data_IF_496454238863
#
_entry.id   IF_496454238863
#
_cell.length_a   1.000
_cell.length_b   1.000
_cell.length_c   1.000
_cell.angle_alpha   90.00
_cell.angle_beta   90.00
_cell.angle_gamma   90.00
#
_symmetry.space_group_name_H-M   'P 1'
#
loop_
_entity.id
_entity.type
_entity.pdbx_description
1 polymer ?
#
# COMPACT_ATOMS: atom_id res chain seq x y z
N UNK A 1 -24.07 67.67 -32.25
CA UNK A 1 -23.91 66.05 -32.54
C UNK A 1 -23.85 65.48 -30.61
N UNK A 2 -24.98 64.97 -30.14
CA UNK A 2 -24.89 64.51 -28.66
C UNK A 2 -24.46 63.34 -28.30
N UNK A 3 -23.60 62.78 -27.82
CA UNK A 3 -23.01 61.98 -27.20
C UNK A 3 -24.24 61.16 -25.69
N UNK A 4 -24.68 59.89 -26.03
CA UNK A 4 -25.89 59.60 -25.26
C UNK A 4 -25.40 59.21 -24.31
N UNK A 5 -25.62 59.27 -22.98
CA UNK A 5 -25.64 58.56 -21.32
C UNK A 5 -25.68 57.16 -21.65
N UNK A 6 -24.40 56.70 -21.06
CA UNK A 6 -24.19 55.38 -20.74
C UNK A 6 -24.38 55.10 -19.02
N UNK A 7 -25.40 54.84 -19.02
CA UNK A 7 -25.96 54.23 -17.12
C UNK A 7 -26.10 52.88 -17.14
N UNK A 8 -24.56 52.89 -17.07
CA UNK A 8 -24.28 51.66 -16.41
C UNK A 8 -24.44 51.26 -15.28
N UNK A 9 -25.56 50.80 -14.47
CA UNK A 9 -26.39 50.45 -13.23
C UNK A 9 -25.45 49.65 -12.35
N UNK A 10 -24.24 49.94 -11.53
CA UNK A 10 -23.81 49.18 -10.97
C UNK A 10 -24.58 48.74 -9.61
N UNK A 11 -25.10 47.78 -10.06
CA UNK A 11 -25.94 46.51 -8.95
C UNK A 11 -25.23 45.94 -8.21
N UNK A 12 -24.93 46.50 -6.89
CA UNK A 12 -23.69 46.21 -5.49
C UNK A 12 -23.72 44.76 -5.87
N UNK A 13 -22.31 44.00 -5.81
CA UNK A 13 -22.66 42.33 -5.50
C UNK A 13 -22.36 42.39 -4.32
N UNK A 14 -23.26 41.52 -3.67
CA UNK A 14 -23.55 41.45 -2.70
C UNK A 14 -22.63 40.01 -2.37
N UNK A 15 -21.26 40.76 -2.06
CA UNK A 15 -20.96 39.71 -1.40
C UNK A 15 -20.88 38.33 -0.46
N UNK A 16 -21.19 37.35 -0.70
CA UNK A 16 -21.62 36.11 0.23
C UNK A 16 -20.49 35.97 1.43
N UNK A 17 -20.32 36.83 2.11
CA UNK A 17 -19.47 35.90 3.53
C UNK A 17 -19.23 34.34 2.87
N UNK A 18 -18.15 34.10 2.41
CA UNK A 18 -18.08 32.41 3.09
C UNK A 18 -17.50 32.25 4.08
N UNK A 19 -18.09 32.65 5.03
CA UNK A 19 -17.73 31.99 6.69
C UNK A 19 -18.12 30.30 6.21
N UNK A 20 -17.14 30.10 6.10
CA UNK A 20 -16.96 28.41 5.91
C UNK A 20 -15.19 28.65 6.02
N UNK A 21 -14.41 28.60 7.40
CA UNK A 21 -13.27 28.57 7.87
C UNK A 21 -13.36 26.75 8.07
N UNK A 22 -12.91 26.47 6.85
CA UNK A 22 -13.13 24.71 6.95
C UNK A 22 -12.28 24.05 7.85
N UNK A 23 -12.91 24.14 8.70
CA UNK A 23 -12.63 22.52 9.45
C UNK A 23 -11.52 21.40 8.53
N UNK A 24 -10.26 21.45 8.78
CA UNK A 24 -9.61 20.36 8.12
C UNK A 24 -10.00 19.26 8.95
N UNK A 25 -10.74 18.15 8.19
CA UNK A 25 -11.29 17.24 8.65
C UNK A 25 -9.85 16.24 9.14
N UNK A 26 -9.55 16.49 9.72
CA UNK A 26 -8.60 15.82 10.62
C UNK A 26 -8.98 14.14 10.78
N UNK A 27 -9.31 13.65 9.58
CA UNK A 27 -9.62 12.23 9.65
C UNK A 27 -8.51 11.54 10.73
N UNK A 28 -9.47 10.91 11.65
CA UNK A 28 -7.79 9.72 12.15
C UNK A 28 -7.42 9.05 11.58
N UNK A 29 -6.17 8.84 11.56
CA UNK A 29 -5.60 8.09 10.61
C UNK A 29 -6.49 6.26 10.55
N UNK A 30 -6.57 6.28 10.92
CA UNK A 30 -7.47 5.26 11.46
C UNK A 30 -8.90 4.83 10.56
N UNK A 31 -9.76 6.06 10.34
CA UNK A 31 -10.72 5.98 9.24
C UNK A 31 -10.59 6.48 8.06
N UNK A 32 -9.75 6.81 7.42
CA UNK A 32 -9.24 7.65 6.09
C UNK A 32 -8.44 6.04 4.79
N UNK A 33 -9.25 5.08 4.50
CA UNK A 33 -8.78 4.26 3.69
C UNK A 33 -7.24 4.70 3.05
N UNK A 34 -7.42 5.79 1.73
CA UNK A 34 -5.95 6.55 1.73
C UNK A 34 -5.23 6.35 2.36
N UNK A 35 -5.20 6.52 3.47
CA UNK A 35 -3.91 6.99 4.75
C UNK A 35 -3.52 5.17 5.00
N UNK A 36 -4.89 4.26 5.57
CA UNK A 36 -4.30 3.14 5.97
C UNK A 36 -3.62 2.35 4.94
N UNK A 37 -4.23 2.49 3.47
CA UNK A 37 -3.45 1.53 2.55
C UNK A 37 -1.72 1.83 2.58
N UNK A 38 -1.69 3.31 2.12
CA UNK A 38 -0.20 4.09 2.01
C UNK A 38 0.70 3.35 3.67
N UNK A 39 -0.42 3.73 4.47
CA UNK A 39 0.84 3.16 6.31
C UNK A 39 1.26 1.57 5.71
N UNK A 40 0.09 0.63 5.22
CA UNK A 40 0.38 -0.59 4.92
C UNK A 40 1.37 -0.65 4.47
N UNK A 41 1.06 0.00 3.12
CA UNK A 41 2.68 -0.18 2.07
C UNK A 41 3.72 0.08 2.74
N UNK A 42 3.85 1.10 3.71
CA UNK A 42 5.22 1.10 4.15
C UNK A 42 5.68 0.38 5.28
N UNK A 43 4.54 -0.06 6.20
CA UNK A 43 4.40 -1.36 7.15
C UNK A 43 5.48 -2.45 6.04
N UNK A 44 4.77 -3.30 5.14
CA UNK A 44 5.49 -4.20 4.24
C UNK A 44 6.43 -3.74 3.45
N UNK A 45 7.20 -2.75 3.03
CA UNK A 45 8.39 -2.10 2.54
C UNK A 45 9.12 -2.22 3.63
N UNK A 46 9.36 -1.77 4.81
CA UNK A 46 9.98 -1.58 5.99
C UNK A 46 10.40 -3.22 6.45
N UNK A 47 9.42 -4.04 6.43
CA UNK A 47 9.84 -5.83 7.18
C UNK A 47 10.27 -6.33 6.12
N UNK A 48 10.18 -5.84 4.78
CA UNK A 48 10.62 -7.19 3.48
C UNK A 48 12.32 -6.13 3.32
N UNK A 49 12.36 -4.79 3.43
CA UNK A 49 13.56 -4.19 4.11
C UNK A 49 14.57 -5.39 5.23
N UNK A 50 13.82 -4.96 6.11
CA UNK A 50 14.02 -5.78 7.38
C UNK A 50 14.62 -6.96 7.19
N UNK A 51 13.73 -7.76 6.95
CA UNK A 51 13.76 -9.17 6.35
C UNK A 51 15.18 -9.32 5.39
N UNK A 52 15.36 -8.80 4.35
CA UNK A 52 16.28 -8.64 3.48
C UNK A 52 17.50 -8.44 3.63
N UNK A 53 17.77 -7.12 4.79
CA UNK A 53 19.48 -6.98 5.58
C UNK A 53 19.42 -8.34 6.59
N UNK A 54 18.73 -8.97 7.48
CA UNK A 54 19.32 -9.92 8.09
C UNK A 54 19.24 -11.39 6.45
N UNK A 55 18.97 -11.61 5.73
CA UNK A 55 19.27 -12.09 4.77
C UNK A 55 21.41 -12.83 5.02
N UNK A 56 21.39 -13.61 5.60
CA UNK A 56 22.91 -14.24 6.02
C UNK A 56 23.25 -14.04 7.06
N UNK A 57 22.25 -13.52 8.21
CA UNK A 57 22.65 -14.01 9.35
C UNK A 57 22.48 -15.12 10.01
N UNK A 58 23.10 -15.69 10.88
CA UNK A 58 23.15 -16.98 11.01
C UNK A 58 22.01 -17.33 11.98
N UNK A 59 21.80 -15.95 13.04
CA UNK A 59 20.21 -16.34 13.35
C UNK A 59 19.02 -15.83 12.50
N UNK A 60 18.93 -15.94 11.11
CA UNK A 60 17.65 -15.99 10.22
C UNK A 60 16.96 -16.84 10.26
N UNK A 61 15.77 -16.59 10.97
CA UNK A 61 14.57 -17.65 10.82
C UNK A 61 14.03 -18.07 9.22
N UNK A 62 14.43 -16.86 8.31
CA UNK A 62 13.86 -17.60 7.30
C UNK A 62 13.16 -16.16 6.71
N UNK A 63 12.73 -15.55 5.68
CA UNK A 63 11.58 -14.12 5.28
C UNK A 63 10.53 -14.88 5.40
N UNK A 64 9.59 -13.79 5.77
CA UNK A 64 8.21 -14.00 5.48
C UNK A 64 7.34 -13.75 4.23
N UNK A 65 7.98 -12.44 3.22
CA UNK A 65 7.54 -11.40 2.71
C UNK A 65 8.97 -12.13 1.20
N UNK A 66 8.02 -11.83 0.32
CA UNK A 66 8.20 -12.40 -1.33
C UNK A 66 7.94 -11.31 -2.02
N UNK A 67 9.09 -10.61 -2.96
CA UNK A 67 8.41 -9.73 -3.70
C UNK A 67 7.42 -10.62 -4.95
N UNK A 68 6.93 -9.33 -5.72
CA UNK A 68 5.87 -10.05 -6.70
C UNK A 68 6.36 -10.82 -7.80
N UNK A 69 7.56 -10.94 -7.79
CA UNK A 69 8.13 -11.42 -8.83
C UNK A 69 8.72 -13.34 -8.35
N UNK A 70 8.98 -13.09 -7.11
CA UNK A 70 9.34 -14.26 -6.53
C UNK A 70 8.02 -15.31 -6.42
N UNK A 71 6.54 -14.57 -6.07
CA UNK A 71 5.81 -15.34 -5.68
C UNK A 71 5.10 -15.76 -6.82
N UNK A 72 5.66 -15.65 -8.23
CA UNK A 72 5.08 -16.38 -9.37
C UNK A 72 6.41 -17.37 -9.66
N UNK A 73 7.39 -17.14 -9.50
CA UNK A 73 8.10 -18.31 -9.77
C UNK A 73 8.16 -19.39 -8.42
N UNK A 74 7.69 -18.98 -7.21
CA UNK A 74 7.38 -20.08 -6.19
C UNK A 74 6.20 -20.87 -6.78
N UNK A 75 5.01 -20.13 -7.07
CA UNK A 75 3.63 -20.72 -7.51
C UNK A 75 3.97 -21.84 -8.68
N UNK A 76 4.86 -21.09 -9.74
CA UNK A 76 5.46 -22.46 -10.97
C UNK A 76 6.30 -23.40 -10.34
N UNK A 77 7.18 -22.75 -9.64
CA UNK A 77 8.41 -24.09 -8.94
C UNK A 77 7.05 -25.27 -8.40
N UNK A 78 5.91 -24.54 -7.57
CA UNK A 78 5.17 -25.67 -6.68
C UNK A 78 4.25 -25.98 -8.38
N UNK A 79 3.81 -25.53 -9.27
CA UNK A 79 2.92 -26.01 -10.26
C UNK A 79 3.78 -27.36 -10.85
N UNK A 80 5.01 -26.79 -11.40
CA UNK A 80 5.94 -27.81 -12.13
C UNK A 80 5.84 -29.34 -10.90
N UNK A 81 5.78 -29.52 -10.03
CA UNK A 81 6.24 -29.91 -8.81
C UNK A 81 7.58 -30.54 -9.04
N UNK A 82 8.32 -29.78 -9.09
CA UNK A 82 9.71 -30.29 -9.31
C UNK A 82 10.41 -30.58 -8.03
N UNK A 83 10.26 -29.61 -7.17
CA UNK A 83 10.41 -29.68 -5.62
C UNK A 83 9.43 -29.83 -4.75
N UNK A 84 9.68 -30.37 -3.29
CA UNK A 84 9.08 -30.42 -2.56
C UNK A 84 9.11 -29.53 -1.70
N UNK A 85 7.81 -29.05 -1.36
CA UNK A 85 7.77 -27.66 -0.26
C UNK A 85 8.73 -27.12 0.62
N UNK A 86 9.37 -28.15 1.44
CA UNK A 86 10.55 -28.01 2.00
C UNK A 86 12.04 -27.04 1.61
N UNK A 87 11.99 -27.59 -0.34
CA UNK A 87 13.16 -27.46 -0.89
C UNK A 87 12.32 -25.75 -1.31
N UNK A 88 11.63 -25.82 -2.05
CA UNK A 88 10.97 -24.48 -2.13
C UNK A 88 11.25 -23.29 -1.26
N UNK A 89 10.86 -23.64 -0.02
CA UNK A 89 11.45 -22.95 0.99
C UNK A 89 12.33 -22.42 1.39
N UNK A 90 13.22 -23.39 1.12
CA UNK A 90 14.94 -22.88 1.84
C UNK A 90 15.14 -22.37 0.28
N UNK A 91 14.91 -22.73 -1.22
CA UNK A 91 15.65 -22.11 -1.81
C UNK A 91 15.66 -20.68 -2.09
N UNK A 92 14.03 -20.09 -1.62
CA UNK A 92 13.31 -18.85 -0.98
C UNK A 92 13.73 -18.13 -0.12
N UNK A 93 14.56 -19.21 0.60
CA UNK A 93 15.07 -18.67 2.18
C UNK A 93 14.06 -17.83 2.75
N UNK A 94 12.79 -18.98 2.53
CA UNK A 94 11.05 -18.73 3.41
C UNK A 94 11.51 -19.30 4.90
N UNK A 95 10.94 -18.63 5.71
CA UNK A 95 10.34 -19.69 6.92
C UNK A 95 9.78 -20.80 6.49
N UNK A 96 9.82 -21.84 7.73
CA UNK A 96 8.81 -23.09 7.08
C UNK A 96 7.30 -22.65 7.56
N UNK A 97 6.77 -23.16 6.72
CA UNK A 97 5.51 -23.45 6.68
C UNK A 97 4.60 -21.80 6.01
N UNK A 98 5.63 -21.10 5.75
CA UNK A 98 4.84 -19.83 4.16
C UNK A 98 4.89 -19.84 3.14
N UNK A 99 5.13 -21.16 2.55
CA UNK A 99 4.39 -21.61 1.59
C UNK A 99 2.94 -22.32 1.05
N UNK A 100 2.76 -22.77 2.28
CA UNK A 100 1.51 -23.27 2.98
C UNK A 100 0.31 -22.43 2.87
N UNK A 101 1.10 -21.42 3.76
CA UNK A 101 0.21 -19.76 3.83
C UNK A 101 0.22 -18.92 2.67
N UNK A 102 0.86 -19.08 1.66
CA UNK A 102 0.94 -18.10 0.43
C UNK A 102 -0.61 -18.95 -0.35
N UNK A 103 -0.10 -20.20 -0.62
CA UNK A 103 -0.76 -20.97 -1.17
C UNK A 103 -2.39 -21.54 -0.58
N UNK A 104 -2.41 -21.29 0.61
CA UNK A 104 -4.05 -21.40 1.64
C UNK A 104 -4.68 -20.51 0.76
N UNK A 105 -3.75 -19.20 1.97
CA UNK A 105 -4.56 -17.77 1.45
C UNK A 105 -5.02 -17.32 0.30
N UNK A 106 -4.62 -17.72 -0.90
CA UNK A 106 -4.95 -16.80 -2.00
C UNK A 106 -4.13 -15.58 -2.13
N UNK A 107 -3.92 -15.05 -0.94
CA UNK A 107 -3.60 -13.54 -0.67
C UNK A 107 -2.90 -13.18 1.16
N UNK A 108 -1.85 -12.42 0.86
CA UNK A 108 -1.05 -11.94 2.07
C UNK A 108 -1.84 -11.57 3.38
N UNK A 109 -2.49 -12.32 4.50
CA UNK A 109 -3.34 -12.24 5.14
C UNK A 109 -2.76 -11.19 6.11
N UNK A 110 -2.81 -9.74 5.74
CA UNK A 110 -2.63 -8.52 6.63
C UNK A 110 -3.41 -8.53 7.86
N UNK A 111 -3.16 -9.15 8.90
CA UNK A 111 -3.20 -9.10 10.67
C UNK A 111 -2.73 -7.55 10.68
#
# INVERSE_FOLDING_TARGET
MGNSASKGAQASGKAVSRAGAGKKRQYPAANNPAIAIVNARDRIARRFAEESEDLGRKAFAGRTLLSAREIREVISAKEQRRWGDSAIEKQFHLKSGVLAEILSGGAVKNV
#
